data_IF_311928187242
#
_entry.id   IF_311928187242
#
_cell.length_a   1.000
_cell.length_b   1.000
_cell.length_c   1.000
_cell.angle_alpha   90.00
_cell.angle_beta   90.00
_cell.angle_gamma   90.00
#
_symmetry.space_group_name_H-M   'P 1'
#
loop_
_entity.id
_entity.type
_entity.pdbx_description
1 polymer ?
#
# COMPACT_ATOMS: atom_id res chain seq x y z
N UNK A 1 -4.07 -17.74 9.05
CA UNK A 1 -2.36 -17.61 8.59
C UNK A 1 -2.56 -15.28 8.75
N UNK A 2 -2.70 -14.37 8.11
CA UNK A 2 -3.06 -13.82 8.44
C UNK A 2 -3.33 -12.98 9.47
N UNK A 3 -4.07 -12.78 10.09
CA UNK A 3 -4.50 -13.07 11.44
C UNK A 3 -3.60 -13.38 12.34
N UNK A 4 -3.07 -14.23 12.42
CA UNK A 4 -1.97 -15.13 13.28
C UNK A 4 -0.65 -13.93 13.38
N UNK A 5 0.07 -14.12 12.03
CA UNK A 5 1.11 -13.81 12.26
C UNK A 5 1.62 -12.43 11.10
N UNK A 6 0.52 -11.71 10.12
CA UNK A 6 0.55 -10.85 9.15
C UNK A 6 0.88 -11.44 7.94
N UNK A 7 1.01 -12.55 7.65
CA UNK A 7 1.51 -13.17 6.42
C UNK A 7 0.15 -13.84 5.69
N UNK A 8 0.83 -13.04 4.33
CA UNK A 8 -0.11 -13.95 3.01
C UNK A 8 0.71 -14.85 2.37
N UNK A 9 0.41 -15.70 1.47
CA UNK A 9 0.66 -16.37 0.80
C UNK A 9 -0.16 -16.34 -0.64
N UNK A 10 0.10 -16.31 -1.51
CA UNK A 10 0.07 -16.42 -3.21
C UNK A 10 0.47 -17.60 -4.19
N UNK A 11 -0.26 -18.21 -4.49
CA UNK A 11 0.12 -19.60 -5.40
C UNK A 11 -0.03 -19.15 -6.60
N UNK A 12 0.45 -19.70 -7.72
CA UNK A 12 0.60 -19.31 -8.96
C UNK A 12 -0.18 -18.46 -9.52
N UNK A 13 -1.08 -18.78 -10.41
CA UNK A 13 -1.75 -17.53 -11.15
C UNK A 13 -2.92 -16.44 -10.97
N UNK A 14 -3.22 -16.84 -9.45
CA UNK A 14 -4.01 -15.97 -8.64
C UNK A 14 -3.83 -14.29 -9.21
N UNK A 15 -5.02 -13.30 -9.16
CA UNK A 15 -5.33 -12.44 -10.12
C UNK A 15 -4.65 -11.07 -8.73
N UNK A 16 -4.96 -11.40 -7.44
CA UNK A 16 -4.83 -10.43 -6.33
C UNK A 16 -3.04 -11.02 -6.06
N UNK A 17 -2.82 -9.81 -5.60
CA UNK A 17 -1.03 -9.51 -5.21
C UNK A 17 -1.25 -9.69 -3.72
N UNK A 18 -0.09 -9.93 -3.55
CA UNK A 18 0.11 -10.17 -1.81
C UNK A 18 -0.49 -8.56 -1.18
N UNK A 19 0.36 -7.68 -1.71
CA UNK A 19 -0.24 -6.55 -1.15
C UNK A 19 -1.71 -6.02 -0.95
N UNK A 20 -2.78 -6.75 -2.26
CA UNK A 20 -4.21 -6.70 -2.12
C UNK A 20 -4.73 -6.97 -1.08
N UNK A 21 -3.99 -8.28 -0.73
CA UNK A 21 -5.19 -9.19 0.06
C UNK A 21 -4.56 -8.36 1.52
N UNK A 22 -3.23 -7.75 1.64
CA UNK A 22 -3.24 -7.04 3.20
C UNK A 22 -3.81 -5.71 3.28
N UNK A 23 -3.81 -5.15 2.05
CA UNK A 23 -5.29 -3.82 2.32
C UNK A 23 -6.98 -4.42 2.28
N UNK A 24 -7.52 -5.32 1.63
CA UNK A 24 -8.45 -6.36 1.92
C UNK A 24 -8.65 -6.76 3.41
N UNK A 25 -7.59 -7.32 4.04
CA UNK A 25 -8.07 -7.75 5.36
C UNK A 25 -7.75 -7.04 6.00
N UNK A 26 -7.09 -5.56 6.27
CA UNK A 26 -6.55 -4.63 7.34
C UNK A 26 -7.70 -3.87 6.84
N UNK A 27 -8.61 -3.59 6.00
CA UNK A 27 -9.55 -2.57 5.78
C UNK A 27 -10.96 -3.57 6.20
N UNK A 28 -11.18 -4.84 6.19
CA UNK A 28 -12.11 -5.49 6.87
C UNK A 28 -12.27 -5.42 8.59
N UNK A 29 -10.81 -4.70 8.86
CA UNK A 29 -10.50 -4.88 10.37
C UNK A 29 -10.28 -6.38 11.20
N UNK A 30 -9.90 -7.14 10.32
CA UNK A 30 -9.01 -7.83 10.69
C UNK A 30 -7.22 -8.05 10.66
N UNK A 31 -7.12 -7.74 12.18
CA UNK A 31 -5.70 -7.08 12.32
C UNK A 31 -5.17 -8.46 12.76
N UNK A 32 -3.75 -8.61 12.75
CA UNK A 32 -2.75 -9.81 13.05
C UNK A 32 -2.36 -9.65 14.46
N UNK A 33 -2.15 -10.93 15.20
CA UNK A 33 -1.98 -10.94 16.29
C UNK A 33 -0.41 -10.83 16.67
N UNK A 34 0.41 -10.72 15.46
CA UNK A 34 1.99 -11.00 15.72
C UNK A 34 2.49 -10.49 14.07
N UNK A 35 4.18 -10.07 13.95
CA UNK A 35 4.33 -10.08 12.86
C UNK A 35 5.52 -10.97 12.67
N UNK A 36 6.65 -10.87 11.43
CA UNK A 36 7.59 -11.65 11.09
C UNK A 36 8.86 -11.28 12.19
N UNK A 37 9.51 -11.85 13.07
CA UNK A 37 10.41 -11.34 13.48
C UNK A 37 11.86 -10.48 13.66
N UNK A 38 11.95 -10.85 12.50
CA UNK A 38 12.90 -10.00 11.43
C UNK A 38 12.49 -8.22 11.88
N UNK A 39 11.37 -8.04 11.72
CA UNK A 39 10.88 -6.69 12.36
C UNK A 39 11.35 -6.00 13.61
N UNK A 40 11.52 -7.28 14.61
CA UNK A 40 11.87 -6.94 15.86
C UNK A 40 14.22 -6.62 16.24
N UNK A 41 14.76 -7.02 14.47
CA UNK A 41 15.88 -6.58 14.64
C UNK A 41 16.16 -5.20 14.34
N UNK A 42 15.12 -4.25 14.24
CA UNK A 42 15.74 -3.25 13.97
C UNK A 42 14.99 -2.03 15.64
N UNK A 43 15.74 -1.05 15.92
CA UNK A 43 15.21 0.55 17.05
C UNK A 43 13.65 0.64 16.39
N UNK A 44 12.77 0.56 17.14
CA UNK A 44 11.46 1.57 16.76
C UNK A 44 11.87 2.92 15.96
N UNK A 45 12.77 3.83 16.99
CA UNK A 45 13.00 4.75 16.25
C UNK A 45 13.14 5.02 14.75
N UNK A 46 14.28 3.51 13.93
CA UNK A 46 14.75 4.00 12.76
C UNK A 46 13.39 3.16 12.16
N UNK A 47 12.37 2.38 12.22
CA UNK A 47 11.20 2.14 11.73
C UNK A 47 10.41 3.30 11.50
N UNK A 48 9.94 3.89 12.77
CA UNK A 48 9.62 5.57 12.35
C UNK A 48 9.95 6.17 11.08
N UNK A 49 11.33 6.44 11.43
CA UNK A 49 11.95 7.20 10.18
C UNK A 49 12.00 6.95 8.67
N UNK A 50 11.89 5.51 8.86
CA UNK A 50 11.44 4.84 7.63
C UNK A 50 10.54 4.99 6.84
N UNK A 51 9.46 4.75 7.65
CA UNK A 51 7.80 5.33 7.07
C UNK A 51 7.93 6.21 7.45
N UNK A 52 8.20 7.39 7.50
CA UNK A 52 8.10 8.49 7.38
C UNK A 52 9.08 9.04 6.40
N UNK A 53 9.66 8.53 6.23
CA UNK A 53 10.74 8.92 5.06
C UNK A 53 9.82 8.19 3.41
N UNK A 54 8.99 6.74 3.72
CA UNK A 54 8.20 6.55 2.13
C UNK A 54 6.81 7.41 2.64
N UNK A 55 6.70 8.44 3.45
CA UNK A 55 5.36 9.29 3.37
C UNK A 55 5.70 10.36 2.76
N UNK A 56 6.90 10.86 3.14
CA UNK A 56 7.82 12.49 2.53
C UNK A 56 7.99 12.01 0.55
N UNK A 57 8.21 10.87 0.37
CA UNK A 57 8.41 10.57 -0.97
C UNK A 57 7.13 10.47 -1.66
N UNK A 58 5.89 9.47 -1.35
CA UNK A 58 4.99 9.41 -1.88
C UNK A 58 3.67 10.61 -1.92
N UNK A 59 4.51 11.55 -1.20
CA UNK A 59 2.99 12.55 -1.30
C UNK A 59 4.15 13.78 -1.84
N UNK A 60 5.71 14.00 -2.14
CA UNK A 60 6.18 14.29 -2.80
C UNK A 60 5.94 14.51 -4.26
N UNK A 61 5.62 12.72 -4.75
CA UNK A 61 5.26 12.09 -6.21
C UNK A 61 3.70 12.80 -5.97
N UNK A 62 3.08 12.36 -5.53
CA UNK A 62 1.20 13.11 -5.70
C UNK A 62 1.32 14.26 -5.49
N UNK A 63 2.25 15.20 -5.77
CA UNK A 63 2.18 16.83 -5.66
C UNK A 63 2.64 17.09 -6.95
N UNK A 64 3.26 16.11 -7.51
CA UNK A 64 3.68 16.57 -8.91
C UNK A 64 2.84 15.98 -10.16
N UNK A 65 1.73 15.34 -9.50
CA UNK A 65 0.57 14.69 -10.49
C UNK A 65 -0.87 15.92 -10.66
N UNK A 66 -1.10 15.89 -12.30
CA UNK A 66 -2.00 16.61 -12.56
C UNK A 66 -3.69 16.27 -11.36
N UNK A 67 -4.50 16.96 -11.12
CA UNK A 67 -5.92 16.43 -10.96
C UNK A 67 -6.41 15.06 -11.55
N UNK A 68 -7.01 14.65 -11.38
CA UNK A 68 -7.58 13.57 -12.60
C UNK A 68 -8.49 14.40 -13.83
N UNK A 69 -8.73 15.61 -13.12
CA UNK A 69 -9.57 15.91 -14.43
C UNK A 69 -8.71 16.78 -15.28
N UNK A 70 -7.26 17.21 -15.10
CA UNK A 70 -6.52 18.46 -15.96
C UNK A 70 -5.96 16.61 -16.63
N UNK A 71 -5.59 15.33 -16.08
CA UNK A 71 -5.34 14.41 -17.14
C UNK A 71 -6.19 14.17 -18.00
N UNK A 72 -7.29 13.66 -17.98
CA UNK A 72 -8.59 13.65 -19.03
C UNK A 72 -8.49 14.66 -19.85
N UNK A 73 -8.79 15.82 -19.45
CA UNK A 73 -9.05 16.56 -20.79
C UNK A 73 -7.31 16.93 -21.85
N UNK A 74 -6.37 16.75 -21.13
CA UNK A 74 -5.03 16.85 -21.52
C UNK A 74 -4.86 15.16 -22.72
N UNK A 75 -5.25 13.96 -22.00
CA UNK A 75 -5.04 12.66 -22.94
C UNK A 75 -6.42 11.96 -23.05
N UNK A 76 -7.48 12.16 -22.62
CA UNK A 76 -8.76 11.10 -23.42
C UNK A 76 -9.68 12.01 -23.11
N UNK A 77 -9.56 12.82 -23.40
CA UNK A 77 -11.26 14.10 -23.32
C UNK A 77 -12.11 12.62 -24.17
N UNK A 78 -13.23 12.11 -23.46
CA UNK A 78 -14.35 11.95 -24.77
C UNK A 78 -15.31 13.20 -25.31
N UNK A 79 -15.68 12.77 -26.55
CA UNK A 79 -17.20 14.05 -27.25
C UNK A 79 -18.20 14.15 -26.27
N UNK A 80 -18.53 15.39 -25.90
CA UNK A 80 -19.64 15.71 -25.44
C UNK A 80 -20.41 14.71 -26.10
N UNK A 81 -21.73 14.39 -25.54
CA UNK A 81 -22.76 13.42 -25.70
C UNK A 81 -24.22 14.66 -26.50
#
# INVERSE_FOLDING_TARGET
FFRANGRVYRDGSELFADASWIEVMLGQGILPRGHHPIADGKPDARVLDMLADVKRVMRGVVELMPTHEDFIAQNCAAPAL
#
